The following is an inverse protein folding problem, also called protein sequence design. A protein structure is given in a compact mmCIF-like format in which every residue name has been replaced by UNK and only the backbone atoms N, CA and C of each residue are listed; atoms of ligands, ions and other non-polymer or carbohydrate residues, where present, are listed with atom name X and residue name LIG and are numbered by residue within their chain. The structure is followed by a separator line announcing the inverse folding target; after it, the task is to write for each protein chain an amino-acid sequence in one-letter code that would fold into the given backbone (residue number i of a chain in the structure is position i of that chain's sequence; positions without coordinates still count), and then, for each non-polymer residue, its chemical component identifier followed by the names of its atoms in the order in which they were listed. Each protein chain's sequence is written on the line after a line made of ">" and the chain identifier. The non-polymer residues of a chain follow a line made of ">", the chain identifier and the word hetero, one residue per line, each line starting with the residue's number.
data_IF_304236674918
#
_entry.id   IF_304236674918
#
_cell.length_a   1.000
_cell.length_b   1.000
_cell.length_c   1.000
_cell.angle_alpha   90.00
_cell.angle_beta   90.00
_cell.angle_gamma   90.00
#
_symmetry.space_group_name_H-M   'P 1'
#
loop_
_entity.id
_entity.type
_entity.pdbx_description
1 polymer ?
#
# COMPACT_ATOMS: atom_id res chain seq x y z
N UNK A 1 3.77 -13.97 24.21
CA UNK A 1 3.83 -15.31 24.25
C UNK A 1 3.57 -14.84 22.67
N UNK A 2 4.03 -15.41 21.94
CA UNK A 2 3.39 -16.15 20.46
C UNK A 2 2.60 -16.71 20.12
N UNK A 3 1.77 -16.34 19.30
CA UNK A 3 0.42 -17.54 18.97
C UNK A 3 1.24 -18.52 17.92
N UNK A 4 -0.16 -19.48 18.00
CA UNK A 4 0.04 -20.30 16.95
C UNK A 4 0.23 -20.16 15.28
N UNK A 5 -0.34 -19.14 15.31
CA UNK A 5 -0.75 -18.50 13.77
C UNK A 5 1.01 -17.49 13.62
N UNK A 6 1.17 -16.48 14.50
CA UNK A 6 2.47 -15.56 14.63
C UNK A 6 3.12 -16.97 14.41
N UNK A 7 3.82 -18.08 14.89
CA UNK A 7 4.79 -18.74 14.62
C UNK A 7 4.62 -19.45 12.86
N UNK A 8 3.29 -19.52 12.85
CA UNK A 8 3.25 -20.20 11.70
C UNK A 8 3.13 -19.31 10.34
N UNK A 9 3.17 -18.14 10.81
CA UNK A 9 3.71 -16.94 9.71
C UNK A 9 4.98 -16.53 9.61
N UNK A 10 5.54 -16.36 10.63
CA UNK A 10 7.00 -16.26 10.91
C UNK A 10 7.82 -17.60 9.84
N UNK A 11 7.38 -18.98 9.95
CA UNK A 11 7.97 -20.36 9.75
C UNK A 11 8.09 -20.60 8.34
N UNK A 12 6.82 -20.48 7.52
CA UNK A 12 5.87 -20.44 6.72
C UNK A 12 5.73 -19.24 5.76
N UNK A 13 4.81 -18.62 5.80
CA UNK A 13 4.08 -17.43 5.58
C UNK A 13 5.05 -16.49 4.92
N UNK A 14 5.76 -16.00 5.91
CA UNK A 14 6.77 -14.81 5.94
C UNK A 14 7.73 -15.55 4.39
N UNK A 15 9.09 -16.39 4.39
CA UNK A 15 9.46 -16.77 4.07
C UNK A 15 9.15 -16.89 2.21
N UNK A 16 7.62 -17.71 1.92
CA UNK A 16 7.07 -17.77 1.04
C UNK A 16 6.55 -16.52 0.43
N UNK A 17 6.30 -15.76 1.03
CA UNK A 17 5.89 -13.88 0.44
C UNK A 17 7.21 -13.43 -0.09
N UNK A 18 8.01 -13.64 0.58
CA UNK A 18 9.45 -12.90 -0.02
C UNK A 18 10.05 -13.83 -1.30
N UNK A 19 9.68 -15.25 -1.25
CA UNK A 19 10.03 -15.95 -2.82
C UNK A 19 9.15 -15.41 -3.58
N UNK A 20 7.51 -15.67 -3.61
CA UNK A 20 7.37 -14.53 -4.76
C UNK A 20 7.06 -13.27 -4.60
N UNK A 21 7.72 -12.42 -3.86
CA UNK A 21 7.83 -11.13 -4.61
C UNK A 21 9.54 -10.41 -4.62
N UNK A 22 10.04 -11.90 -4.64
CA UNK A 22 11.63 -11.85 -5.78
C UNK A 22 11.24 -12.45 -7.13
N UNK A 23 10.20 -13.38 -7.20
CA UNK A 23 9.79 -13.91 -8.72
C UNK A 23 9.04 -12.54 -9.00
N UNK A 24 8.39 -11.78 -8.44
CA UNK A 24 7.50 -10.47 -9.65
C UNK A 24 8.94 -9.83 -9.49
N UNK A 25 9.35 -9.33 -8.56
CA UNK A 25 10.78 -8.74 -8.92
C UNK A 25 11.06 -8.73 -10.45
N UNK A 26 12.17 -10.34 -10.40
CA UNK A 26 12.76 -10.30 -11.76
C UNK A 26 11.67 -9.96 -13.21
N UNK A 27 10.42 -9.90 -13.04
CA UNK A 27 9.55 -9.46 -14.01
C UNK A 27 8.86 -8.18 -14.10
N UNK A 28 9.53 -7.11 -13.10
CA UNK A 28 9.30 -5.63 -12.69
C UNK A 28 7.60 -5.76 -12.51
N UNK A 29 7.04 -7.10 -11.76
CA UNK A 29 5.72 -6.79 -11.53
C UNK A 29 5.65 -6.05 -9.93
N UNK A 30 4.68 -5.52 -9.42
CA UNK A 30 4.49 -5.17 -8.04
C UNK A 30 4.28 -6.32 -7.67
N UNK A 31 3.84 -6.42 -6.61
CA UNK A 31 3.58 -7.26 -5.04
C UNK A 31 3.21 -6.35 -3.66
N UNK A 32 2.34 -6.68 -3.56
CA UNK A 32 1.83 -6.16 -2.05
C UNK A 32 1.22 -7.31 -1.23
N UNK A 33 1.56 -7.54 -0.07
CA UNK A 33 0.94 -8.71 0.21
C UNK A 33 0.46 -8.15 2.39
N UNK A 34 -0.41 -8.58 2.53
CA UNK A 34 -0.85 -7.76 4.17
C UNK A 34 -1.73 -8.93 4.85
N UNK A 35 -1.05 -9.65 5.44
CA UNK A 35 -1.52 -10.84 6.63
C UNK A 35 -1.55 -10.33 8.21
N UNK A 36 -2.81 -10.94 8.54
CA UNK A 36 -3.73 -10.37 9.66
C UNK A 36 -3.54 -12.18 10.34
N UNK A 37 -2.41 -12.23 11.28
CA UNK A 37 -2.39 -13.38 11.44
C UNK A 37 -3.22 -13.62 12.99
N UNK A 38 -2.94 -12.60 13.68
CA UNK A 38 -4.03 -12.65 14.80
C UNK A 38 -4.94 -11.09 14.67
N UNK A 39 -6.23 -11.21 15.38
CA UNK A 39 -6.92 -10.09 15.04
C UNK A 39 -6.01 -8.92 15.53
N UNK A 40 -6.43 -8.04 14.83
CA UNK A 40 -5.06 -6.67 15.32
C UNK A 40 -3.66 -6.75 14.91
N UNK A 41 -3.11 -7.90 14.54
CA UNK A 41 -1.82 -8.07 14.86
C UNK A 41 -1.32 -8.42 12.94
N UNK A 42 -0.41 -7.85 12.57
CA UNK A 42 -0.41 -7.75 10.81
C UNK A 42 1.23 -7.62 10.89
N UNK A 43 1.22 -8.49 9.22
CA UNK A 43 2.51 -7.94 8.57
C UNK A 43 2.26 -8.25 7.12
N UNK A 44 3.59 -7.20 7.02
CA UNK A 44 3.41 -7.03 5.05
C UNK A 44 4.76 -7.46 4.00
N UNK A 45 4.92 -7.53 3.14
CA UNK A 45 5.37 -8.06 2.11
C UNK A 45 5.08 -6.50 0.89
N UNK A 46 6.27 -5.94 0.76
CA UNK A 46 5.97 -4.74 -0.01
C UNK A 46 7.14 -4.63 -1.23
N UNK A 47 6.87 -4.74 -2.35
CA UNK A 47 7.03 -4.52 -3.51
C UNK A 47 6.68 -3.55 -4.57
N UNK A 48 6.79 -2.22 -4.40
CA UNK A 48 6.64 -1.52 -5.65
C UNK A 48 7.59 -1.27 -6.77
N UNK A 49 7.20 -1.33 -8.03
CA UNK A 49 8.06 -0.94 -9.36
C UNK A 49 7.78 0.46 -9.40
N UNK A 50 8.55 1.15 -10.27
CA UNK A 50 8.68 2.48 -10.72
C UNK A 50 7.44 3.13 -11.10
N UNK A 51 7.10 2.38 -11.85
CA UNK A 51 5.60 2.45 -12.97
C UNK A 51 4.39 1.66 -12.16
N UNK A 52 4.35 1.33 -10.61
CA UNK A 52 3.21 0.61 -10.24
C UNK A 52 1.99 1.65 -10.57
N UNK A 53 1.22 0.76 -10.74
CA UNK A 53 -0.34 1.20 -10.64
C UNK A 53 -0.37 1.95 -10.05
N UNK A 54 -1.87 2.59 -9.48
CA UNK A 54 -2.68 3.16 -8.83
C UNK A 54 -3.35 2.39 -7.12
N UNK A 55 -3.40 1.11 -8.09
CA UNK A 55 -3.83 0.24 -7.12
C UNK A 55 -3.05 -0.89 -6.35
N UNK A 56 -1.71 -1.00 -6.38
CA UNK A 56 -0.77 -1.35 -6.02
C UNK A 56 0.18 -0.74 -4.77
N UNK A 57 0.13 0.91 -5.21
CA UNK A 57 0.30 1.61 -4.18
C UNK A 57 -1.15 2.13 -3.22
N UNK A 58 -1.78 1.93 -3.36
CA UNK A 58 -3.23 1.57 -3.01
C UNK A 58 -3.14 1.23 -1.48
N UNK A 59 -3.39 -0.37 -2.06
CA UNK A 59 -2.79 -1.26 -1.24
C UNK A 59 -1.73 -1.53 -0.03
N UNK A 60 -0.45 -0.67 -0.56
CA UNK A 60 0.61 0.07 0.22
C UNK A 60 0.20 0.44 1.24
N UNK A 61 -0.46 2.21 0.72
CA UNK A 61 -0.94 2.70 1.76
C UNK A 61 -1.83 2.33 3.02
N UNK A 62 -2.43 1.01 2.54
CA UNK A 62 -3.66 0.48 3.53
C UNK A 62 -2.97 -0.40 4.58
N UNK A 63 -1.48 -1.03 3.73
CA UNK A 63 -1.18 -1.95 4.72
C UNK A 63 0.06 -0.64 6.05
N UNK A 64 0.39 0.02 5.24
CA UNK A 64 1.67 1.00 5.89
C UNK A 64 0.70 1.86 6.98
N UNK A 65 -0.69 1.78 6.45
CA UNK A 65 -1.37 3.07 7.67
C UNK A 65 -1.35 1.98 9.19
N UNK A 66 -1.53 0.53 8.87
CA UNK A 66 -2.02 -0.04 10.33
C UNK A 66 -3.26 0.15 10.93
N UNK A 67 -3.94 -0.20 9.89
CA UNK A 67 -5.29 0.44 10.64
C UNK A 67 -6.01 2.21 10.66
N UNK A 68 -4.61 2.73 11.03
CA UNK A 68 -5.39 4.17 10.67
C UNK A 68 -6.00 5.42 9.57
N UNK A 69 -6.95 5.40 9.62
CA UNK A 69 -7.76 5.48 8.49
C UNK A 69 -7.09 7.36 8.52
N UNK A 70 -7.15 8.01 8.82
CA UNK A 70 -6.51 9.31 8.66
C UNK A 70 -5.42 9.30 8.00
N UNK A 71 -4.22 8.54 7.99
CA UNK A 71 -3.00 7.94 8.03
C UNK A 71 -3.22 7.51 5.80
N UNK A 72 -4.60 6.53 6.11
CA UNK A 72 -4.72 6.54 4.52
C UNK A 72 -5.51 7.87 3.91
N UNK A 73 -5.86 8.11 4.51
CA UNK A 73 -6.55 9.29 3.82
C UNK A 73 -5.72 10.50 3.07
N UNK A 74 -4.60 10.56 4.28
CA UNK A 74 -3.14 11.51 3.91
C UNK A 74 -2.31 11.17 2.59
N UNK A 75 -2.36 9.51 2.52
CA UNK A 75 -1.90 9.19 1.73
C UNK A 75 -2.17 9.09 0.44
N UNK A 76 -3.39 8.90 0.11
CA UNK A 76 -4.50 9.03 -0.86
C UNK A 76 -4.22 10.27 -1.37
N UNK A 77 -4.49 11.39 -0.30
CA UNK A 77 -4.81 12.78 -0.86
C UNK A 77 -3.27 13.08 -1.37
N UNK A 78 -1.79 12.81 -0.93
CA UNK A 78 -0.85 13.05 -1.02
C UNK A 78 -0.59 12.76 -2.58
N UNK A 79 -0.62 11.08 -2.56
CA UNK A 79 -0.89 10.32 -4.34
C UNK A 79 -1.56 11.84 -5.11
N UNK A 80 -2.94 11.78 -5.15
CA UNK A 80 -3.79 12.77 -5.66
C UNK A 80 -3.30 14.15 -6.37
N UNK A 81 -3.03 14.59 -4.83
CA UNK A 81 -1.69 15.53 -5.04
C UNK A 81 -0.72 15.78 -6.48
N UNK A 82 -0.12 14.65 -6.24
CA UNK A 82 1.32 14.67 -7.48
C UNK A 82 0.60 13.76 -9.15
N UNK A 83 -0.38 13.23 -8.63
CA UNK A 83 -0.80 12.32 -10.10
C UNK A 83 -2.07 13.38 -10.33
N UNK A 84 -2.63 14.09 -10.35
CA UNK A 84 -4.60 13.90 -10.16
C UNK A 84 -5.19 13.07 -9.68
N UNK A 85 -6.39 12.94 -9.87
CA UNK A 85 -7.61 12.32 -9.45
C UNK A 85 -8.76 12.54 -9.92
N UNK A 86 -9.87 11.99 -10.40
CA UNK A 86 -11.31 11.71 -10.93
C UNK A 86 -12.16 11.62 -9.38
N UNK A 87 -11.61 11.38 -8.38
CA UNK A 87 -12.69 11.38 -7.19
C UNK A 87 -13.37 12.83 -6.84
N UNK A 88 -14.26 12.13 -6.87
CA UNK A 88 -15.45 13.60 -5.98
C UNK A 88 -15.43 13.66 -4.47
N UNK A 89 -14.86 12.78 -3.94
CA UNK A 89 -14.69 12.84 -2.32
C UNK A 89 -13.72 13.64 -2.36
N UNK A 90 -12.25 13.18 -2.73
CA UNK A 90 -11.36 14.43 -2.85
C UNK A 90 -11.52 16.08 -3.60
N UNK A 91 -12.35 15.87 -4.28
CA UNK A 91 -12.49 17.28 -4.63
C UNK A 91 -13.00 18.16 -3.52
N UNK A 92 -14.46 17.31 -2.71
CA UNK A 92 -14.96 17.96 -1.63
C UNK A 92 -14.02 18.74 -0.79
N UNK A 93 -13.00 17.83 -0.11
CA UNK A 93 -11.68 17.95 0.59
C UNK A 93 -10.71 18.69 0.17
N UNK A 94 -10.87 19.37 -0.85
CA UNK A 94 -10.46 20.75 -1.32
C UNK A 94 -8.84 19.92 -1.93
N UNK A 95 -8.64 18.84 -2.42
CA UNK A 95 -8.13 18.43 -2.95
C UNK A 95 -7.94 18.58 -4.79
N UNK A 96 -6.77 19.59 -5.40
CA UNK A 96 -7.03 19.50 -6.81
C UNK A 96 -6.94 18.46 -7.50
N UNK A 97 -8.27 18.71 -8.54
CA UNK A 97 -7.95 16.99 -10.03
C UNK A 97 -6.77 17.19 -10.89
N UNK A 98 -6.17 17.92 -10.80
CA UNK A 98 -4.89 17.93 -11.55
C UNK A 98 -3.91 18.16 -10.50
N UNK A 99 -2.45 17.65 -11.62
CA UNK A 99 -1.05 18.04 -10.51
C UNK A 99 -0.92 18.95 -10.22
N UNK A 100 -0.58 18.90 -8.65
CA UNK A 100 -0.02 20.51 -8.37
C UNK A 100 1.04 21.40 -9.18
N UNK A 101 1.52 20.66 -9.82
CA UNK A 101 2.81 20.68 -10.39
C UNK A 101 2.48 21.93 -11.45
N UNK A 102 0.91 21.61 -12.13
CA UNK A 102 0.24 21.96 -13.15
C UNK A 102 -0.60 23.30 -12.55
N UNK A 103 -0.67 23.98 -11.16
CA UNK A 103 -1.43 24.83 -10.61
C UNK A 103 -0.41 26.01 -10.51
N UNK A 104 1.20 25.91 -10.21
CA UNK A 104 1.94 26.67 -10.02
C UNK A 104 2.56 27.20 -11.16
N UNK A 105 2.17 26.81 -12.43
CA UNK A 105 2.40 27.79 -13.84
C UNK A 105 1.59 28.85 -13.82
#
# INVERSE_FOLDING_TARGET
>A
MTTENERYYDDVIAPRLHQLAEECKQRDMSFVASVEYDPGDTASTILLTENSGYHARLMCAAAESGGNIDSLIFAIMKYAREHGHGSICLQQLGVPSVPETEIRQ
#
